data_IF_140774396318
#
_entry.id   IF_140774396318
#
_cell.length_a   1.000
_cell.length_b   1.000
_cell.length_c   1.000
_cell.angle_alpha   90.00
_cell.angle_beta   90.00
_cell.angle_gamma   90.00
#
_symmetry.space_group_name_H-M   'P 1'
#
loop_
_entity.id
_entity.type
_entity.pdbx_description
1 polymer ?
#
# COMPACT_ATOMS: atom_id res chain seq x y z
N UNK A 1 -4.00 -14.03 3.44
CA UNK A 1 -2.77 -13.45 2.33
C UNK A 1 -2.01 -13.04 3.19
N UNK A 2 -0.34 -13.35 3.04
CA UNK A 2 0.93 -12.57 3.87
C UNK A 2 1.55 -11.66 2.90
N UNK A 3 1.36 -10.87 2.73
CA UNK A 3 1.89 -9.86 2.01
C UNK A 3 3.98 -9.30 2.98
N UNK A 4 4.79 -10.11 2.03
CA UNK A 4 5.56 -9.62 3.01
C UNK A 4 6.64 -8.28 2.31
N UNK A 5 6.25 -7.61 3.33
CA UNK A 5 7.38 -6.15 3.03
C UNK A 5 9.13 -6.93 2.74
N UNK A 6 9.29 -6.33 1.08
CA UNK A 6 11.16 -6.79 1.35
C UNK A 6 11.91 -5.67 2.24
N UNK A 7 12.36 -6.56 3.05
CA UNK A 7 13.23 -5.26 4.21
C UNK A 7 14.50 -5.65 4.34
N UNK A 8 15.09 -6.37 3.28
CA UNK A 8 16.79 -6.68 2.80
C UNK A 8 17.11 -5.74 1.13
N UNK A 9 18.33 -5.71 0.89
CA UNK A 9 18.46 -4.78 -0.11
C UNK A 9 18.52 -5.94 -1.11
N UNK A 10 18.65 -7.12 -1.18
CA UNK A 10 17.98 -8.16 -1.91
C UNK A 10 16.96 -8.08 -2.63
N UNK A 11 16.67 -8.01 -4.10
CA UNK A 11 15.66 -8.59 -4.36
C UNK A 11 14.51 -9.66 -4.47
N UNK A 12 13.00 -10.13 -3.83
CA UNK A 12 12.54 -10.42 -3.62
C UNK A 12 11.73 -11.33 -4.86
N UNK A 13 11.61 -12.16 -5.18
CA UNK A 13 11.35 -13.07 -5.39
C UNK A 13 10.07 -13.82 -5.69
N UNK A 14 8.46 -14.43 -5.46
CA UNK A 14 7.82 -15.03 -5.04
C UNK A 14 6.61 -15.56 -6.05
N UNK A 15 6.57 -16.76 -5.67
CA UNK A 15 5.23 -17.46 -6.44
C UNK A 15 4.04 -17.58 -5.55
N UNK A 16 2.83 -17.22 -5.92
CA UNK A 16 1.55 -17.17 -5.19
C UNK A 16 0.59 -18.41 -6.29
N UNK A 17 0.51 -19.58 -5.37
CA UNK A 17 -0.27 -20.65 -6.60
C UNK A 17 -1.56 -20.45 -5.56
N UNK A 18 -2.68 -20.62 -6.65
CA UNK A 18 -4.21 -20.40 -6.00
C UNK A 18 -5.13 -21.63 -6.20
N UNK A 19 -5.73 -22.45 -5.65
CA UNK A 19 -6.81 -23.63 -6.18
C UNK A 19 -8.16 -22.49 -6.89
N UNK A 20 -8.07 -22.49 -8.06
CA UNK A 20 -9.23 -21.69 -8.62
C UNK A 20 -8.88 -21.29 -10.17
N UNK A 21 -10.03 -21.55 -10.51
CA UNK A 21 -10.19 -21.23 -12.35
C UNK A 21 -9.44 -19.44 -12.61
N UNK A 22 -9.63 -18.62 -11.58
CA UNK A 22 -9.49 -17.60 -12.18
C UNK A 22 -8.57 -17.09 -10.63
N UNK A 23 -7.25 -16.11 -10.38
CA UNK A 23 -7.31 -15.71 -9.45
C UNK A 23 -7.96 -13.98 -9.52
N UNK A 24 -8.40 -13.68 -8.21
CA UNK A 24 -8.95 -12.71 -7.82
C UNK A 24 -8.74 -11.95 -6.53
N UNK A 25 -8.22 -10.51 -6.43
CA UNK A 25 -7.50 -10.00 -5.50
C UNK A 25 -8.62 -8.55 -5.55
N UNK A 26 -8.94 -7.99 -4.26
CA UNK A 26 -9.34 -6.77 -3.70
C UNK A 26 -8.14 -5.77 -3.11
N UNK A 27 -7.42 -5.32 -3.75
CA UNK A 27 -6.72 -4.02 -3.15
C UNK A 27 -7.62 -3.45 -2.04
N UNK A 28 -6.45 -3.29 -0.99
CA UNK A 28 -6.99 -2.15 0.24
C UNK A 28 -7.33 -0.88 -0.37
N UNK A 29 -6.91 -0.44 -0.80
CA UNK A 29 -6.12 0.97 -0.85
C UNK A 29 -7.26 1.48 -2.15
N UNK A 30 -7.54 0.36 -3.05
CA UNK A 30 -8.55 0.75 -4.35
C UNK A 30 -9.63 0.40 -3.77
N UNK A 31 -10.26 -0.07 -2.94
CA UNK A 31 -11.71 -0.35 -2.11
C UNK A 31 -12.15 0.60 -1.32
N UNK A 32 -11.34 1.43 -0.72
CA UNK A 32 -11.05 2.58 0.29
C UNK A 32 -11.36 3.19 -0.98
N UNK A 33 -10.52 3.95 -1.91
CA UNK A 33 -10.83 5.01 -2.58
C UNK A 33 -11.97 4.75 -3.49
N UNK A 34 -12.72 4.03 -3.42
CA UNK A 34 -14.12 3.84 -3.95
C UNK A 34 -15.53 4.08 -2.74
N UNK A 35 -15.03 4.43 -1.61
CA UNK A 35 -15.84 4.85 -0.67
C UNK A 35 -15.74 6.65 -1.00
N UNK A 36 -16.93 7.37 -0.72
CA UNK A 36 -16.75 8.82 -0.80
C UNK A 36 -15.81 9.53 0.89
N UNK A 37 -14.80 10.13 0.16
CA UNK A 37 -13.57 10.93 0.57
C UNK A 37 -14.33 11.39 2.38
N UNK A 38 -15.27 11.83 2.31
CA UNK A 38 -15.79 12.40 3.73
C UNK A 38 -16.06 11.44 4.42
N UNK A 39 -16.85 10.52 3.90
CA UNK A 39 -17.26 9.11 5.54
C UNK A 39 -15.86 8.27 5.38
N UNK A 40 -15.25 8.12 4.85
CA UNK A 40 -13.64 7.36 5.01
C UNK A 40 -13.12 8.39 6.16
N UNK A 41 -12.68 9.73 5.46
CA UNK A 41 -11.80 10.84 6.58
C UNK A 41 -12.76 10.47 7.82
N UNK A 42 -13.93 11.12 8.13
CA UNK A 42 -14.46 10.25 9.47
C UNK A 42 -13.82 9.18 10.37
N UNK A 43 -14.16 7.99 9.29
CA UNK A 43 -14.37 6.79 10.06
C UNK A 43 -12.07 6.02 10.25
N UNK A 44 -11.81 6.50 9.49
CA UNK A 44 -10.67 6.88 10.00
C UNK A 44 -9.23 7.70 10.71
N UNK A 45 -10.34 9.21 10.93
CA UNK A 45 -9.62 10.06 11.35
C UNK A 45 -8.69 10.27 11.04
N UNK A 46 -8.61 10.77 9.77
CA UNK A 46 -7.25 11.58 9.06
C UNK A 46 -8.02 12.61 8.35
N UNK A 47 -7.23 13.62 7.77
CA UNK A 47 -7.71 14.26 6.46
C UNK A 47 -8.40 14.41 5.63
N UNK A 48 -9.18 15.51 5.55
CA UNK A 48 -9.98 14.83 3.81
C UNK A 48 -9.42 14.47 2.49
N UNK A 49 -8.46 15.47 2.43
CA UNK A 49 -6.96 15.38 1.63
C UNK A 49 -6.67 13.89 1.20
N UNK A 50 -6.34 13.39 2.92
CA UNK A 50 -5.52 11.54 2.78
C UNK A 50 -6.22 11.10 1.78
N UNK A 51 -7.85 11.26 1.80
CA UNK A 51 -8.77 10.23 1.76
C UNK A 51 -9.14 10.81 0.29
N UNK A 52 -9.21 12.03 -0.45
CA UNK A 52 -9.17 12.22 -1.74
C UNK A 52 -7.94 11.93 -2.50
N UNK A 53 -6.92 11.49 -1.98
CA UNK A 53 -5.74 11.31 -2.82
C UNK A 53 -5.46 9.61 -2.89
N UNK A 54 -6.47 8.91 -2.29
CA UNK A 54 -6.41 7.57 -2.24
C UNK A 54 -5.95 7.23 -4.57
N UNK A 55 -5.51 6.29 -3.97
CA UNK A 55 -5.04 5.86 -5.92
C UNK A 55 -6.32 4.21 -5.96
N UNK A 56 -7.52 4.77 -6.74
CA UNK A 56 -8.83 3.64 -7.45
C UNK A 56 -7.66 3.03 -8.35
N UNK A 57 -6.87 3.27 -8.97
CA UNK A 57 -5.97 2.33 -9.71
C UNK A 57 -5.39 1.30 -8.74
N UNK A 58 -5.20 -0.23 -9.01
CA UNK A 58 -4.79 -0.87 -8.50
C UNK A 58 -3.29 -0.93 -8.69
N UNK A 59 -2.68 -1.17 -7.56
CA UNK A 59 -1.37 -0.70 -7.00
C UNK A 59 -0.72 -2.22 -6.47
N UNK A 60 -0.15 -2.93 -7.36
CA UNK A 60 0.10 -4.73 -6.91
C UNK A 60 1.67 -4.36 -5.79
N UNK A 61 2.34 -3.59 -6.71
CA UNK A 61 3.79 -3.62 -5.80
C UNK A 61 4.19 -1.84 -5.87
N UNK A 62 4.00 -1.43 -4.30
CA UNK A 62 4.34 -0.27 -4.32
C UNK A 62 5.67 -0.29 -2.86
N UNK A 63 6.60 1.09 -3.86
CA UNK A 63 8.08 0.94 -3.30
C UNK A 63 8.01 1.75 -1.65
N UNK A 64 8.10 1.39 -0.61
CA UNK A 64 7.89 1.93 0.52
C UNK A 64 9.28 2.77 0.64
N UNK A 65 9.21 4.06 1.16
CA UNK A 65 10.46 4.84 1.56
C UNK A 65 10.84 4.45 2.88
N UNK A 66 12.04 4.37 3.27
CA UNK A 66 12.58 4.69 4.80
C UNK A 66 12.42 5.77 5.05
N UNK A 67 11.78 6.02 6.03
CA UNK A 67 12.27 7.20 7.08
C UNK A 67 13.10 7.08 7.95
N UNK A 68 14.47 7.51 7.53
CA UNK A 68 15.35 7.46 9.04
C UNK A 68 14.97 8.50 9.75
N UNK A 69 14.13 8.25 10.62
CA UNK A 69 14.23 9.15 11.73
C UNK A 69 14.85 9.23 12.99
N UNK A 70 16.30 9.45 12.62
CA UNK A 70 17.01 9.71 14.05
C UNK A 70 18.40 9.06 13.80
N UNK A 71 19.77 9.52 12.40
CA UNK A 71 20.89 9.76 12.98
C UNK A 71 21.22 10.28 11.45
N UNK A 72 21.62 11.52 11.70
CA UNK A 72 22.04 12.08 10.78
C UNK A 72 23.91 11.32 10.21
N UNK A 73 23.62 11.60 8.82
CA UNK A 73 24.82 11.50 8.43
C UNK A 73 24.27 12.23 6.73
N UNK A 74 24.75 13.49 6.63
CA UNK A 74 24.86 14.07 5.39
C UNK A 74 25.52 12.87 4.49
N UNK A 75 25.31 13.11 2.53
CA UNK A 75 25.92 12.50 1.94
C UNK A 75 25.60 13.40 0.80
N UNK A 76 26.59 14.06 0.59
CA UNK A 76 27.23 14.74 -0.07
C UNK A 76 26.98 14.72 -1.43
#
# INVERSE_FOLDING_TARGET
>A
MRSEANRRDEGLAQIEIYQGDRVKDIPPTQWLALTPAGILANLLRIPVEVAENLKVEKQILIKGTLLYHGMGYAAA
#
